data_IF_298576005218
#
_entry.id   IF_298576005218
#
_cell.length_a   1.000
_cell.length_b   1.000
_cell.length_c   1.000
_cell.angle_alpha   90.00
_cell.angle_beta   90.00
_cell.angle_gamma   90.00
#
_symmetry.space_group_name_H-M   'P 1'
#
loop_
_entity.id
_entity.type
_entity.pdbx_description
1 polymer ?
#
# COMPACT_ATOMS: atom_id res chain seq x y z
N UNK A 1 4.18 20.33 -10.16
CA UNK A 1 3.87 19.73 -9.63
C UNK A 1 5.07 19.59 -8.90
N UNK A 2 4.67 19.41 -7.15
CA UNK A 2 5.37 19.25 -5.89
C UNK A 2 6.19 18.06 -6.48
N UNK A 3 7.27 17.69 -5.90
CA UNK A 3 8.02 16.40 -5.64
C UNK A 3 7.00 15.33 -5.22
N UNK A 4 6.84 14.17 -5.48
CA UNK A 4 6.40 13.77 -3.86
C UNK A 4 7.48 12.19 -3.72
N UNK A 5 6.76 11.69 -2.07
CA UNK A 5 7.73 10.31 -1.84
C UNK A 5 6.74 9.12 -2.85
N UNK A 6 8.04 8.74 -3.44
CA UNK A 6 7.87 7.32 -4.05
C UNK A 6 8.53 5.87 -3.61
N UNK A 7 8.00 5.01 -3.04
CA UNK A 7 8.16 4.15 -2.69
C UNK A 7 7.69 2.54 -3.38
N UNK A 8 9.09 2.16 -3.41
CA UNK A 8 8.57 0.44 -4.26
C UNK A 8 8.66 -0.84 -3.56
N UNK A 9 8.03 -1.59 -3.78
CA UNK A 9 8.12 -2.78 -1.92
C UNK A 9 7.82 -3.95 -2.73
N UNK A 10 8.06 -4.86 -2.70
CA UNK A 10 7.75 -6.73 -3.01
C UNK A 10 6.44 -6.45 -2.26
N UNK A 11 5.54 -7.65 -3.33
CA UNK A 11 4.52 -8.11 -2.85
C UNK A 11 4.30 -9.62 -3.30
N UNK A 12 3.77 -10.34 -2.49
CA UNK A 12 3.33 -11.79 -2.89
C UNK A 12 2.65 -12.23 -3.85
N UNK A 13 1.45 -11.14 -4.32
CA UNK A 13 0.69 -11.26 -5.16
C UNK A 13 -0.19 -10.25 -5.45
N UNK A 14 -0.30 -9.67 -6.62
CA UNK A 14 -0.81 -8.56 -7.16
C UNK A 14 -2.59 -8.41 -6.93
N UNK A 15 -2.81 -9.42 -6.67
CA UNK A 15 -4.73 -8.97 -6.74
C UNK A 15 -4.70 -8.99 -5.36
N UNK A 16 -4.05 -9.81 -4.21
CA UNK A 16 -4.20 -9.55 -3.07
C UNK A 16 -3.71 -8.05 -2.32
N UNK A 17 -2.53 -7.45 -2.95
CA UNK A 17 -1.86 -6.26 -2.87
C UNK A 17 -3.43 -5.21 -3.48
N UNK A 18 -3.91 -5.86 -4.82
CA UNK A 18 -4.98 -4.71 -5.09
C UNK A 18 -5.90 -4.43 -3.81
N UNK A 19 -6.52 -5.67 -3.36
CA UNK A 19 -7.57 -5.93 -2.47
C UNK A 19 -7.53 -5.34 -1.50
N UNK A 20 -5.83 -5.30 -0.58
CA UNK A 20 -5.71 -4.40 0.20
C UNK A 20 -5.51 -3.21 -0.13
N UNK A 21 -5.06 -2.34 -0.91
CA UNK A 21 -4.24 -0.92 -0.84
C UNK A 21 -5.83 -0.45 -1.80
N UNK A 22 -6.29 -1.21 -2.41
CA UNK A 22 -7.66 0.04 -3.59
C UNK A 22 -8.69 -0.59 -3.09
N UNK A 23 -9.36 -2.10 -2.71
CA UNK A 23 -10.89 -2.10 -2.07
C UNK A 23 -10.91 -1.80 -0.77
N UNK A 24 -9.77 -2.56 -0.01
CA UNK A 24 -9.90 -1.84 1.92
C UNK A 24 -9.44 -0.77 2.47
N UNK A 25 -8.16 0.15 1.58
CA UNK A 25 -7.77 0.62 2.41
C UNK A 25 -8.41 1.91 0.84
N UNK A 26 -9.06 2.28 -0.10
CA UNK A 26 -9.43 2.86 -0.93
C UNK A 26 -8.13 3.96 -1.77
N UNK A 27 -6.85 3.33 -1.71
CA UNK A 27 -6.03 3.78 -2.65
C UNK A 27 -6.67 4.10 -3.83
N UNK A 28 -6.41 5.10 -4.95
CA UNK A 28 -6.72 4.94 -6.49
C UNK A 28 -5.47 4.41 -7.13
N UNK A 29 -6.13 3.71 -8.15
CA UNK A 29 -5.14 2.85 -8.77
C UNK A 29 -4.28 3.69 -9.92
N UNK A 30 -3.20 3.65 -10.18
CA UNK A 30 -2.25 4.51 -11.36
C UNK A 30 -2.32 3.56 -12.42
N UNK A 31 -1.46 2.76 -12.30
CA UNK A 31 -0.62 2.02 -13.47
C UNK A 31 -1.01 0.82 -13.31
N UNK A 32 -0.65 -0.57 -14.16
CA UNK A 32 -0.80 -1.62 -13.78
C UNK A 32 -0.84 -2.65 -15.22
N UNK A 33 0.77 -3.21 -14.90
CA UNK A 33 1.06 -4.46 -15.71
C UNK A 33 0.65 -6.30 -15.21
N UNK A 34 1.32 -7.25 -15.99
CA UNK A 34 0.71 -8.38 -15.26
C UNK A 34 1.97 -8.90 -13.72
N UNK A 35 3.34 -7.53 -13.90
CA UNK A 35 4.05 -7.79 -12.61
C UNK A 35 4.34 -6.66 -11.82
N UNK A 36 3.34 -5.90 -12.06
CA UNK A 36 3.42 -4.33 -11.00
C UNK A 36 2.03 -3.95 -11.12
N UNK A 37 1.65 -3.13 -9.64
CA UNK A 37 0.76 -1.96 -9.66
C UNK A 37 1.06 -1.10 -8.60
N UNK A 38 1.15 0.19 -9.68
CA UNK A 38 1.07 1.92 -8.99
C UNK A 38 -0.21 2.09 -8.27
N UNK A 39 -0.19 2.29 -7.03
CA UNK A 39 -1.34 3.17 -6.41
C UNK A 39 -0.81 4.32 -5.55
N UNK A 40 -2.00 5.41 -5.46
CA UNK A 40 -2.15 6.16 -5.11
C UNK A 40 -2.27 6.24 -3.35
N UNK A 41 -1.15 6.25 -2.56
CA UNK A 41 -1.11 5.88 -1.39
C UNK A 41 -1.61 7.03 -0.03
N UNK A 42 -2.44 7.77 -0.45
CA UNK A 42 -2.81 8.69 0.52
C UNK A 42 -1.75 10.68 0.46
N UNK A 43 -1.91 10.31 -1.05
CA UNK A 43 -0.90 11.81 -2.03
C UNK A 43 0.29 10.97 -2.00
N UNK A 44 0.94 10.30 -1.28
CA UNK A 44 2.40 8.96 -1.79
C UNK A 44 1.87 8.05 -3.02
N UNK A 45 2.91 7.97 -3.86
CA UNK A 45 3.09 6.89 -4.96
C UNK A 45 3.65 5.81 -4.49
N UNK A 46 3.02 4.65 -4.65
CA UNK A 46 3.21 3.50 -4.26
C UNK A 46 3.90 2.79 -5.31
N UNK A 47 4.38 1.71 -6.11
CA UNK A 47 4.86 0.68 -6.49
C UNK A 47 4.90 -0.46 -6.04
N UNK A 48 3.81 -1.37 -6.29
CA UNK A 48 3.50 -3.18 -5.45
C UNK A 48 4.24 -3.71 -6.96
N UNK A 49 5.38 -4.42 -6.56
CA UNK A 49 6.17 -5.51 -7.60
C UNK A 49 5.46 -7.25 -7.05
N UNK A 50 5.82 -7.61 -8.08
CA UNK A 50 5.18 -9.05 -7.63
C UNK A 50 6.23 -9.72 -7.46
N UNK A 51 6.98 -9.75 -6.44
CA UNK A 51 8.25 -10.59 -5.94
C UNK A 51 8.25 -11.76 -4.84
N UNK A 52 7.40 -12.90 -5.34
CA UNK A 52 7.11 -13.80 -4.00
C UNK A 52 8.33 -14.33 -3.37
N UNK A 53 9.27 -14.17 -3.99
CA UNK A 53 10.75 -14.63 -2.83
C UNK A 53 11.22 -13.60 -1.90
N UNK A 54 10.78 -12.39 -2.53
CA UNK A 54 11.22 -11.14 -1.65
C UNK A 54 10.42 -10.41 -0.48
N UNK A 55 8.63 -10.74 -0.98
CA UNK A 55 8.12 -10.66 -0.15
C UNK A 55 7.74 -11.68 1.38
N UNK A 56 9.17 -12.01 2.09
CA UNK A 56 8.85 -12.45 3.40
C UNK A 56 8.51 -11.53 3.92
N UNK A 57 7.28 -12.39 4.77
CA UNK A 57 6.82 -12.14 6.00
C UNK A 57 7.52 -11.45 6.99
N UNK A 58 7.08 -10.98 8.49
CA UNK A 58 7.46 -10.55 9.29
C UNK A 58 8.66 -11.37 10.00
N UNK A 59 10.06 -10.58 9.71
CA UNK A 59 11.06 -10.93 10.43
C UNK A 59 11.11 -10.76 11.79
N UNK A 60 11.01 -11.66 12.89
CA UNK A 60 11.20 -11.45 13.84
C UNK A 60 12.23 -10.27 14.65
N UNK A 61 11.96 -8.87 15.21
CA UNK A 61 12.40 -7.88 15.63
C UNK A 61 12.84 -6.93 14.30
N UNK A 62 12.10 -6.83 13.31
CA UNK A 62 12.19 -5.96 12.41
C UNK A 62 11.42 -4.61 12.62
N UNK A 63 11.78 -3.54 12.80
CA UNK A 63 10.85 -2.43 12.91
C UNK A 63 10.51 -1.48 11.87
N UNK A 64 10.98 -2.04 10.68
CA UNK A 64 11.26 -1.42 9.73
C UNK A 64 9.67 -0.87 8.95
N UNK A 65 9.14 0.26 8.88
CA UNK A 65 7.92 0.19 8.46
C UNK A 65 7.90 1.48 7.35
N UNK A 66 6.62 1.97 6.95
CA UNK A 66 6.65 2.79 5.99
C UNK A 66 4.71 2.65 6.26
N UNK A 67 4.42 4.55 6.28
CA UNK A 67 2.98 4.28 6.08
C UNK A 67 2.90 6.10 6.13
N UNK A 68 1.81 6.63 6.12
CA UNK A 68 1.37 7.71 6.49
C UNK A 68 0.30 8.25 8.27
N UNK A 69 0.73 9.28 8.24
CA UNK A 69 0.55 9.71 9.47
C UNK A 69 -0.92 10.79 9.39
N UNK A 70 -2.17 10.40 9.59
CA UNK A 70 -3.68 10.89 9.50
C UNK A 70 -4.37 11.56 10.33
N UNK A 71 -4.93 12.42 10.22
CA UNK A 71 -5.71 13.28 11.59
C UNK A 71 -6.79 12.45 12.22
N UNK A 72 -7.22 12.90 12.94
CA UNK A 72 -7.89 11.65 13.80
C UNK A 72 -9.22 11.49 13.12
N UNK A 73 -10.17 12.32 12.73
CA UNK A 73 -11.10 12.28 12.11
C UNK A 73 -10.94 11.21 10.74
N UNK A 74 -9.91 11.42 9.65
CA UNK A 74 -9.44 10.55 8.93
C UNK A 74 -9.24 9.23 8.93
N UNK A 75 -8.92 8.95 10.75
CA UNK A 75 -8.57 7.50 11.31
C UNK A 75 -9.70 6.93 11.33
N UNK A 76 -10.35 7.53 12.01
CA UNK A 76 -11.80 7.00 12.94
C UNK A 76 -12.33 6.68 11.16
N UNK A 77 -12.90 7.25 10.38
CA UNK A 77 -13.31 6.85 9.20
C UNK A 77 -12.59 6.00 8.61
N UNK A 78 -11.49 5.69 8.23
CA UNK A 78 -10.60 4.63 7.86
C UNK A 78 -11.11 3.29 8.39
N UNK A 79 -10.94 3.24 9.84
CA UNK A 79 -10.91 1.84 10.89
C UNK A 79 -12.73 1.66 10.84
N UNK A 80 -13.65 2.63 10.66
CA UNK A 80 -15.30 2.05 10.21
C UNK A 80 -14.89 0.95 9.19
N UNK A 81 -14.55 1.65 8.15
CA UNK A 81 -14.55 1.52 6.63
C UNK A 81 -13.88 -0.16 6.75
N UNK A 82 -12.74 -0.40 7.49
CA UNK A 82 -12.22 -1.35 7.78
C UNK A 82 -12.95 -2.93 8.68
N UNK A 83 -13.74 -2.07 9.58
CA UNK A 83 -14.54 -3.51 10.40
C UNK A 83 -15.90 -3.61 9.96
N UNK A 84 -16.07 -3.63 8.34
CA UNK A 84 -17.32 -3.89 8.15
C UNK A 84 -16.98 -5.04 7.00
#
# INVERSE_FOLDING_TARGET
MQPILHLSLPVRDIEEARDFYVAALGCQPARRRDDFLDVWFFGLQLTLQQRPDEATGSVPGSVRHFGVTLGRDEFDQLVEQLEQ
#
